data_IF_488691699162
#
_entry.id   IF_488691699162
#
_cell.length_a   1.000
_cell.length_b   1.000
_cell.length_c   1.000
_cell.angle_alpha   90.00
_cell.angle_beta   90.00
_cell.angle_gamma   90.00
#
_symmetry.space_group_name_H-M   'P 1'
#
loop_
_entity.id
_entity.type
_entity.pdbx_description
1 polymer ?
#
# COMPACT_ATOMS: atom_id res chain seq x y z
N UNK A 1 4.94 -39.68 12.75
CA UNK A 1 5.00 -38.27 12.04
C UNK A 1 5.52 -37.32 12.96
N UNK A 2 5.64 -36.32 12.45
CA UNK A 2 6.73 -35.15 13.09
C UNK A 2 5.29 -33.43 12.69
N UNK A 3 5.14 -33.65 13.73
CA UNK A 3 4.18 -32.30 14.59
C UNK A 3 5.29 -30.79 14.29
N UNK A 4 5.08 -30.12 13.38
CA UNK A 4 5.27 -28.56 13.03
C UNK A 4 6.83 -29.00 12.15
N UNK A 5 6.37 -29.66 10.77
CA UNK A 5 7.49 -29.75 9.67
C UNK A 5 7.89 -28.14 8.97
N UNK A 6 6.92 -27.41 8.98
CA UNK A 6 6.94 -25.90 8.25
C UNK A 6 6.74 -25.03 9.16
N UNK A 7 7.45 -24.05 9.13
CA UNK A 7 7.58 -22.52 10.48
C UNK A 7 6.82 -21.85 9.34
N UNK A 8 6.34 -20.95 9.61
CA UNK A 8 6.05 -19.30 9.13
C UNK A 8 6.08 -18.12 10.03
N UNK A 9 6.22 -16.60 9.66
CA UNK A 9 5.98 -15.53 10.62
C UNK A 9 4.50 -15.13 10.83
N UNK A 10 3.89 -14.94 11.65
CA UNK A 10 2.46 -14.51 11.77
C UNK A 10 2.51 -13.29 11.29
N UNK A 11 1.09 -12.43 11.65
CA UNK A 11 1.13 -11.10 11.84
C UNK A 11 1.33 -10.53 12.71
N UNK A 12 1.73 -10.52 14.25
CA UNK A 12 2.92 -10.26 15.05
C UNK A 12 3.53 -10.13 14.65
N UNK A 13 4.27 -10.91 14.23
CA UNK A 13 5.79 -11.41 13.56
C UNK A 13 6.46 -12.46 14.60
N UNK A 14 5.71 -13.25 15.42
CA UNK A 14 6.14 -14.48 15.78
C UNK A 14 6.52 -15.65 15.14
N UNK A 15 7.57 -16.64 15.13
CA UNK A 15 7.29 -17.69 14.43
C UNK A 15 6.39 -18.59 14.96
N UNK A 16 5.64 -19.17 14.23
CA UNK A 16 4.63 -20.08 14.30
C UNK A 16 5.15 -21.34 13.58
N UNK A 17 4.77 -22.84 13.89
CA UNK A 17 4.44 -23.73 13.76
C UNK A 17 3.37 -24.59 13.01
N UNK A 18 3.56 -25.29 11.90
CA UNK A 18 1.92 -25.92 11.39
C UNK A 18 1.90 -26.73 12.29
N UNK A 19 0.87 -27.20 12.71
CA UNK A 19 0.79 -28.43 13.63
C UNK A 19 0.49 -29.86 13.21
N UNK A 20 -0.68 -30.22 12.88
CA UNK A 20 -1.67 -31.31 12.61
C UNK A 20 -1.71 -31.39 11.08
N UNK A 21 -2.13 -30.23 10.57
CA UNK A 21 -2.59 -29.86 9.23
C UNK A 21 -1.39 -30.05 8.12
N UNK A 22 -1.77 -30.63 6.88
CA UNK A 22 -1.44 -30.94 5.68
C UNK A 22 -1.26 -29.67 5.31
N UNK A 23 0.49 -29.51 4.61
CA UNK A 23 1.11 -28.41 4.12
C UNK A 23 1.28 -29.48 2.16
N UNK A 24 0.32 -28.73 1.14
CA UNK A 24 0.67 -28.85 0.42
C UNK A 24 1.90 -28.03 -0.68
N UNK A 25 2.68 -28.86 -1.27
CA UNK A 25 3.58 -27.96 -2.06
C UNK A 25 2.60 -27.34 -3.39
N UNK A 26 3.09 -25.86 -3.87
CA UNK A 26 2.86 -25.52 -5.27
C UNK A 26 3.67 -25.98 -6.20
N UNK A 27 3.61 -26.29 -7.15
CA UNK A 27 3.99 -26.99 -8.49
C UNK A 27 4.00 -25.96 -9.74
N UNK A 28 4.41 -26.30 -11.00
CA UNK A 28 4.01 -25.58 -12.22
C UNK A 28 2.61 -26.11 -12.78
N UNK A 29 2.13 -27.22 -12.06
CA UNK A 29 0.89 -27.12 -12.22
C UNK A 29 -0.41 -27.05 -11.76
N UNK A 30 -0.07 -26.23 -10.68
CA UNK A 30 -1.02 -26.14 -9.67
C UNK A 30 -1.54 -24.54 -9.87
N UNK A 31 -3.40 -24.97 -10.62
CA UNK A 31 -3.77 -24.03 -10.91
C UNK A 31 -5.14 -23.64 -9.75
N UNK A 32 -5.26 -24.24 -8.61
CA UNK A 32 -6.41 -24.06 -7.69
C UNK A 32 -5.51 -24.26 -6.29
N UNK A 33 -5.98 -23.30 -5.45
CA UNK A 33 -5.61 -23.63 -4.19
C UNK A 33 -7.13 -23.76 -3.37
N UNK A 34 -7.39 -24.75 -2.30
CA UNK A 34 -8.69 -25.07 -2.08
C UNK A 34 -8.78 -25.03 -0.84
N UNK A 35 -8.59 -24.31 0.10
CA UNK A 35 -8.41 -24.21 1.57
C UNK A 35 -7.45 -24.67 2.41
N UNK A 36 -6.73 -23.97 3.61
CA UNK A 36 -5.94 -24.94 4.39
C UNK A 36 -4.69 -24.53 3.49
N UNK A 37 -3.30 -25.31 4.01
CA UNK A 37 -1.87 -25.14 3.84
C UNK A 37 -1.37 -25.23 2.79
N UNK A 38 -0.43 -24.08 2.33
CA UNK A 38 0.41 -24.21 1.08
C UNK A 38 1.81 -24.06 1.22
N UNK A 39 2.67 -24.47 0.51
CA UNK A 39 4.23 -23.91 0.81
C UNK A 39 4.59 -23.67 -0.97
N UNK A 40 5.34 -22.84 -1.11
CA UNK A 40 6.65 -22.42 -1.89
C UNK A 40 7.94 -22.68 -1.63
N UNK A 41 8.08 -23.81 -2.33
CA UNK A 41 10.20 -24.70 -1.93
C UNK A 41 10.29 -24.32 -3.21
N UNK A 42 11.77 -23.50 -3.21
CA UNK A 42 12.26 -23.53 -5.15
C UNK A 42 11.44 -22.48 -6.05
N UNK A 43 12.49 -22.48 -7.42
CA UNK A 43 11.88 -21.20 -8.18
C UNK A 43 10.90 -22.42 -8.71
N UNK A 44 9.29 -21.57 -8.51
CA UNK A 44 8.25 -22.27 -9.63
C UNK A 44 7.79 -21.40 -10.52
N UNK A 45 7.65 -21.46 -12.05
CA UNK A 45 6.74 -20.24 -12.90
C UNK A 45 5.75 -21.12 -13.50
N UNK A 46 4.38 -20.21 -13.39
CA UNK A 46 3.05 -21.09 -13.32
C UNK A 46 2.64 -19.97 -14.69
N UNK A 47 2.59 -21.33 -15.93
CA UNK A 47 1.79 -20.55 -17.17
C UNK A 47 0.48 -20.11 -16.71
N UNK A 48 -0.27 -19.26 -16.36
CA UNK A 48 -1.70 -19.38 -16.06
C UNK A 48 -1.96 -18.73 -14.82
N UNK A 49 -3.41 -18.47 -14.26
CA UNK A 49 -4.03 -18.16 -13.44
C UNK A 49 -3.96 -19.37 -11.78
N UNK A 50 -3.70 -19.07 -10.89
CA UNK A 50 -3.78 -20.01 -9.88
C UNK A 50 -5.26 -19.25 -9.20
N UNK A 51 -6.03 -20.18 -9.10
CA UNK A 51 -7.35 -19.43 -8.26
C UNK A 51 -7.87 -19.99 -6.89
N UNK A 52 -7.88 -19.36 -6.33
CA UNK A 52 -8.15 -19.20 -4.88
C UNK A 52 -9.64 -19.58 -4.39
N UNK A 53 -9.99 -20.69 -3.69
CA UNK A 53 -10.69 -21.34 -3.47
C UNK A 53 -10.67 -21.62 -1.59
N UNK A 54 -12.34 -21.16 -0.70
CA UNK A 54 -12.31 -20.92 0.61
C UNK A 54 -11.29 -19.88 1.11
N UNK A 55 -10.62 -20.59 2.48
CA UNK A 55 -9.34 -19.83 3.14
C UNK A 55 -8.06 -20.56 3.30
N UNK A 56 -7.31 -19.88 2.42
CA UNK A 56 -5.89 -20.41 2.13
C UNK A 56 -4.58 -19.72 2.51
N UNK A 57 -3.82 -20.64 3.13
CA UNK A 57 -2.58 -19.91 4.48
C UNK A 57 -1.10 -20.41 3.09
N UNK A 58 -0.43 -19.51 2.80
CA UNK A 58 0.58 -19.58 1.11
C UNK A 58 1.51 -18.92 2.39
N UNK A 59 2.55 -20.36 2.30
CA UNK A 59 3.82 -19.91 2.86
C UNK A 59 5.28 -19.58 1.90
N UNK A 60 5.55 -18.91 1.77
CA UNK A 60 6.84 -18.70 0.71
C UNK A 60 8.21 -18.60 1.58
N UNK A 61 8.54 -19.84 1.16
CA UNK A 61 9.98 -20.79 1.43
C UNK A 61 11.15 -19.87 1.23
N UNK A 62 11.83 -19.88 2.59
CA UNK A 62 13.35 -19.25 2.56
C UNK A 62 13.95 -19.07 0.98
N UNK A 63 14.66 -18.56 0.43
CA UNK A 63 15.00 -18.25 -0.83
C UNK A 63 14.10 -18.95 -1.80
N UNK A 64 12.91 -18.90 -2.08
CA UNK A 64 11.76 -19.67 -2.83
C UNK A 64 11.25 -18.48 -3.47
N UNK A 65 10.95 -18.63 -5.31
CA UNK A 65 9.98 -17.78 -5.67
C UNK A 65 8.87 -18.58 -6.55
N UNK A 66 7.74 -18.10 -6.47
CA UNK A 66 6.89 -18.41 -7.25
C UNK A 66 6.11 -16.86 -8.50
N UNK A 67 6.79 -17.50 -9.66
CA UNK A 67 6.25 -16.59 -10.63
C UNK A 67 4.99 -17.20 -10.98
N UNK A 68 3.75 -16.32 -11.10
CA UNK A 68 2.32 -16.84 -11.94
C UNK A 68 1.79 -15.23 -12.96
N UNK A 69 1.73 -15.99 -13.89
CA UNK A 69 0.63 -14.88 -14.91
C UNK A 69 -0.99 -15.13 -15.17
N UNK A 70 -1.55 -14.28 -15.22
CA UNK A 70 -2.82 -15.02 -14.81
C UNK A 70 -3.35 -15.02 -16.86
N UNK A 71 -4.56 -15.53 -17.01
CA UNK A 71 -4.87 -15.49 -18.43
C UNK A 71 -6.71 -15.43 -18.30
N UNK A 72 -6.90 -15.63 -19.33
CA UNK A 72 -8.89 -15.20 -19.69
C UNK A 72 -9.55 -14.47 -18.80
N UNK A 73 -9.06 -12.76 -18.23
CA UNK A 73 -9.13 -11.61 -17.62
C UNK A 73 -9.33 -12.22 -16.13
N UNK A 74 -8.53 -13.28 -15.41
CA UNK A 74 -8.28 -13.36 -14.43
C UNK A 74 -6.73 -12.74 -13.83
N UNK A 75 -6.55 -12.59 -12.59
CA UNK A 75 -5.48 -12.46 -11.97
C UNK A 75 -4.56 -13.10 -11.98
N UNK A 76 -3.56 -12.90 -11.69
CA UNK A 76 -2.09 -13.54 -11.45
C UNK A 76 -2.39 -15.17 -10.78
N UNK A 77 -2.92 -14.57 -8.82
CA UNK A 77 -3.42 -15.03 -7.27
C UNK A 77 -5.06 -14.52 -8.21
N UNK A 78 -5.66 -15.15 -8.09
CA UNK A 78 -7.19 -15.42 -8.55
C UNK A 78 -8.27 -15.17 -7.41
N UNK A 79 -8.62 -14.45 -6.70
CA UNK A 79 -9.20 -14.57 -5.69
C UNK A 79 -10.29 -13.64 -5.78
N UNK A 80 -11.42 -14.24 -5.98
CA UNK A 80 -12.61 -13.88 -5.94
C UNK A 80 -13.95 -13.77 -4.41
N UNK A 81 -14.77 -13.43 -4.63
CA UNK A 81 -15.74 -12.88 -3.45
C UNK A 81 -16.03 -14.09 -2.35
N UNK A 82 -15.92 -13.83 -1.51
CA UNK A 82 -16.14 -14.79 -0.14
C UNK A 82 -14.44 -15.68 -0.26
N UNK A 83 -13.82 -15.67 -0.78
CA UNK A 83 -12.15 -16.80 -0.87
C UNK A 83 -11.24 -15.75 0.04
N UNK A 84 -10.73 -16.24 0.88
CA UNK A 84 -9.32 -15.26 0.88
C UNK A 84 -7.84 -16.06 0.99
N UNK A 85 -6.66 -15.09 0.57
CA UNK A 85 -5.57 -15.55 0.81
C UNK A 85 -4.72 -15.44 2.15
N UNK A 86 -4.17 -15.49 2.54
CA UNK A 86 -2.73 -15.17 3.69
C UNK A 86 -1.82 -15.91 3.59
N UNK A 87 -0.83 -14.57 2.73
CA UNK A 87 0.89 -14.70 2.36
C UNK A 87 1.86 -14.53 3.76
N UNK A 88 2.48 -15.75 3.64
CA UNK A 88 3.70 -15.46 4.96
C UNK A 88 4.85 -15.71 4.62
N UNK A 89 5.77 -15.58 5.36
CA UNK A 89 7.21 -16.04 5.00
C UNK A 89 7.54 -16.92 6.11
N UNK A 90 8.82 -17.29 6.02
CA UNK A 90 9.54 -18.35 7.13
C UNK A 90 10.41 -17.36 7.84
N UNK A 91 10.97 -16.28 7.56
CA UNK A 91 11.83 -15.71 7.92
C UNK A 91 11.85 -13.70 7.63
N UNK A 92 12.71 -13.21 7.91
CA UNK A 92 12.82 -11.58 7.33
C UNK A 92 14.17 -11.44 6.70
N UNK A 93 14.33 -10.59 5.81
CA UNK A 93 15.29 -9.80 5.31
C UNK A 93 15.46 -10.72 3.66
N UNK A 94 16.46 -10.46 3.63
CA UNK A 94 17.17 -11.14 2.04
C UNK A 94 16.72 -12.79 1.67
N UNK A 95 16.43 -13.48 3.01
CA UNK A 95 16.27 -14.78 2.63
C UNK A 95 14.55 -15.10 2.52
N UNK A 96 14.02 -14.16 2.44
CA UNK A 96 12.57 -14.49 2.23
C UNK A 96 12.17 -14.78 1.15
N UNK A 97 11.37 -16.06 1.25
CA UNK A 97 10.24 -16.47 -0.13
C UNK A 97 9.62 -15.06 -1.01
N UNK A 98 9.64 -15.35 -2.39
CA UNK A 98 8.84 -14.20 -3.17
C UNK A 98 8.05 -14.71 -3.58
N UNK A 99 6.63 -13.69 -4.25
CA UNK A 99 5.52 -13.58 -5.16
C UNK A 99 5.61 -12.89 -6.00
N UNK A 100 5.76 -13.43 -7.49
CA UNK A 100 5.17 -12.29 -8.51
C UNK A 100 4.00 -12.47 -9.13
N UNK A 101 3.06 -12.05 -9.47
CA UNK A 101 2.19 -11.93 -9.85
C UNK A 101 1.65 -10.92 -10.74
N UNK A 102 1.46 -10.96 -11.90
CA UNK A 102 0.63 -10.33 -13.33
C UNK A 102 -0.87 -10.39 -13.51
N UNK A 103 -1.23 -9.95 -13.30
CA UNK A 103 -2.34 -10.09 -14.09
C UNK A 103 -2.66 -9.90 -15.91
N UNK A 104 -4.07 -10.64 -16.31
CA UNK A 104 -4.71 -10.46 -17.46
C UNK A 104 -5.25 -9.27 -17.53
N UNK A 105 -5.40 -9.05 -18.65
CA UNK A 105 -5.93 -7.70 -19.26
C UNK A 105 -7.26 -7.31 -18.69
N UNK A 106 -7.87 -6.20 -17.32
CA UNK A 106 -8.51 -6.14 -16.88
C UNK A 106 -8.64 -6.95 -15.31
N UNK A 107 -7.41 -7.45 -15.06
CA UNK A 107 -7.34 -7.99 -13.46
C UNK A 107 -6.59 -7.76 -12.68
N UNK A 108 -6.21 -8.32 -11.71
CA UNK A 108 -5.20 -7.72 -10.58
C UNK A 108 -4.37 -7.92 -10.76
N UNK A 109 -2.99 -8.17 -9.95
CA UNK A 109 -1.94 -9.18 -10.34
C UNK A 109 -1.71 -9.87 -9.09
N UNK A 110 -2.39 -9.36 -8.16
CA UNK A 110 -3.26 -10.55 -6.80
C UNK A 110 -4.68 -10.27 -6.65
N UNK A 111 -5.86 -10.88 -6.70
CA UNK A 111 -7.14 -10.78 -6.14
C UNK A 111 -8.40 -10.87 -7.45
N UNK A 112 -8.93 -10.01 -7.57
CA UNK A 112 -10.22 -9.64 -8.44
C UNK A 112 -9.81 -9.67 -9.99
N UNK A 113 -10.54 -10.84 -11.08
CA UNK A 113 -10.91 -10.47 -12.37
C UNK A 113 -11.40 -9.25 -12.58
N UNK A 114 -11.64 -9.27 -14.13
CA UNK A 114 -12.16 -8.53 -15.12
C UNK A 114 -14.06 -8.65 -14.68
N UNK A 115 -14.56 -7.74 -14.37
CA UNK A 115 -16.34 -7.59 -13.93
C UNK A 115 -16.62 -8.71 -12.85
N UNK A 116 -15.46 -9.25 -11.57
CA UNK A 116 -15.50 -10.23 -10.61
C UNK A 116 -15.82 -9.72 -9.50
N UNK A 117 -16.49 -9.94 -8.38
CA UNK A 117 -15.96 -9.08 -7.21
C UNK A 117 -14.23 -9.92 -6.16
N UNK A 118 -14.06 -8.99 -5.86
CA UNK A 118 -12.45 -9.38 -4.79
C UNK A 118 -12.69 -9.74 -3.46
N UNK A 119 -11.80 -11.11 -3.47
CA UNK A 119 -11.75 -11.33 -2.15
C UNK A 119 -10.99 -10.78 -0.88
N UNK A 120 -10.69 -11.68 0.29
CA UNK A 120 -9.75 -10.79 0.92
C UNK A 120 -8.49 -10.88 0.62
N UNK A 121 -7.03 -10.33 0.98
CA UNK A 121 -6.05 -10.49 0.71
C UNK A 121 -4.91 -9.75 1.63
N UNK A 122 -4.42 -10.83 2.62
CA UNK A 122 -3.67 -10.64 3.72
C UNK A 122 -2.49 -10.70 3.67
N UNK A 123 -1.27 -10.01 4.04
CA UNK A 123 -0.21 -10.46 4.07
C UNK A 123 0.95 -10.03 4.63
N UNK A 124 1.37 -11.36 5.98
CA UNK A 124 2.12 -11.31 6.88
C UNK A 124 3.64 -10.99 6.49
N UNK A 125 3.95 -11.77 5.37
CA UNK A 125 5.64 -11.59 5.25
C UNK A 125 5.64 -12.05 3.86
N UNK A 126 7.16 -11.72 3.47
CA UNK A 126 7.74 -12.26 2.20
C UNK A 126 7.97 -11.06 1.66
N UNK A 127 8.65 -11.20 0.04
CA UNK A 127 8.97 -10.30 -0.77
C UNK A 127 7.96 -10.40 -2.32
N UNK A 128 6.56 -9.52 -1.56
CA UNK A 128 5.42 -9.47 -2.97
C UNK A 128 5.84 -8.99 -4.28
N UNK A 129 5.67 -8.73 -5.21
CA UNK A 129 5.65 -8.62 -6.36
C UNK A 129 4.55 -7.89 -6.88
N UNK A 130 3.18 -7.30 -7.24
CA UNK A 130 2.25 -7.64 -7.88
C UNK A 130 1.77 -6.43 -9.25
N UNK A 131 1.30 -6.76 -10.70
CA UNK A 131 1.37 -6.10 -11.45
C UNK A 131 -0.06 -6.15 -12.24
N UNK A 132 -0.98 -5.20 -12.05
CA UNK A 132 -2.20 -5.15 -12.37
C UNK A 132 -1.99 -5.44 -14.10
N UNK A 133 -3.03 -6.01 -14.73
CA UNK A 133 -3.33 -6.08 -16.17
C UNK A 133 -3.53 -4.43 -16.24
N UNK A 134 -4.06 -3.76 -17.59
CA UNK A 134 -5.23 -2.77 -17.72
C UNK A 134 -6.25 -2.82 -16.86
N UNK A 135 -6.83 -1.55 -16.70
CA UNK A 135 -7.84 -1.52 -16.02
C UNK A 135 -7.85 -1.99 -14.55
N UNK A 136 -6.36 -2.78 -14.45
CA UNK A 136 -6.75 -3.15 -13.15
C UNK A 136 -5.45 -2.79 -11.86
N UNK A 137 -5.75 -3.74 -10.81
CA UNK A 137 -5.39 -3.27 -9.55
C UNK A 137 -3.61 -3.99 -9.18
N UNK A 138 -2.36 -3.74 -8.72
CA UNK A 138 -1.27 -4.46 -8.51
C UNK A 138 -1.64 -5.59 -7.41
N UNK A 139 -2.22 -5.14 -6.36
CA UNK A 139 -3.13 -5.42 -5.70
C UNK A 139 -4.35 -5.29 -5.38
N UNK A 140 -5.58 -6.21 -5.42
CA UNK A 140 -6.97 -5.76 -4.97
C UNK A 140 -8.26 -6.16 -6.19
N UNK A 141 -8.69 -5.07 -6.72
CA UNK A 141 -9.38 -5.40 -7.75
C UNK A 141 -9.07 -5.35 -9.00
N UNK A 142 -9.80 -6.18 -9.97
CA UNK A 142 -9.86 -6.09 -11.28
C UNK A 142 -10.67 -5.00 -11.56
N UNK A 143 -10.73 -4.74 -12.74
CA UNK A 143 -11.68 -3.58 -13.88
C UNK A 143 -13.22 -3.96 -13.31
N UNK A 144 -13.84 -2.55 -12.65
CA UNK A 144 -15.47 -2.52 -12.36
C UNK A 144 -15.34 -3.98 -11.25
N UNK A 145 -14.74 -4.26 -10.22
CA UNK A 145 -14.40 -4.90 -9.11
C UNK A 145 -14.87 -4.20 -7.79
N UNK A 146 -16.29 -4.74 -6.90
CA UNK A 146 -16.33 -4.72 -5.85
C UNK A 146 -15.80 -5.33 -4.39
N UNK A 147 -16.04 -5.37 -3.18
CA UNK A 147 -15.74 -6.41 -2.20
C UNK A 147 -14.48 -6.12 -1.78
N UNK A 148 -13.18 -5.90 -2.62
CA UNK A 148 -11.87 -6.05 -2.00
C UNK A 148 -11.77 -5.67 -0.30
N UNK A 149 -10.81 -6.24 0.52
CA UNK A 149 -10.35 -6.16 1.51
C UNK A 149 -8.93 -6.46 1.42
N UNK A 150 -8.14 -5.69 1.79
CA UNK A 150 -6.63 -5.52 1.32
C UNK A 150 -5.86 -5.56 3.41
N UNK A 151 -4.97 -6.61 3.64
CA UNK A 151 -4.39 -6.16 4.78
C UNK A 151 -3.12 -6.65 4.69
N UNK A 152 -2.25 -6.00 5.31
CA UNK A 152 -0.69 -5.97 5.00
C UNK A 152 -0.15 -5.58 6.45
N UNK A 153 0.50 -7.14 6.97
CA UNK A 153 0.76 -6.86 8.36
C UNK A 153 2.29 -6.57 8.49
N UNK A 154 3.33 -7.46 7.23
CA UNK A 154 4.65 -7.22 7.40
C UNK A 154 5.34 -7.40 6.24
N UNK A 155 6.41 -7.79 5.43
CA UNK A 155 7.20 -7.99 4.43
C UNK A 155 7.34 -6.85 3.93
N UNK A 156 7.74 -7.15 2.30
CA UNK A 156 8.56 -6.38 1.62
C UNK A 156 7.36 -6.09 0.01
N UNK A 157 6.25 -5.17 -0.12
CA UNK A 157 5.41 -5.52 -0.87
C UNK A 157 5.33 -4.17 -1.97
N UNK A 158 5.72 -4.48 -3.32
CA UNK A 158 5.82 -3.68 -4.42
C UNK A 158 4.41 -3.98 -5.92
N UNK A 159 3.20 -3.00 -5.47
CA UNK A 159 2.36 -2.99 -6.07
C UNK A 159 2.31 -1.99 -7.17
N UNK A 160 2.16 -2.23 -8.26
CA UNK A 160 2.16 -1.51 -9.43
C UNK A 160 0.51 -2.05 -10.50
N UNK A 161 -0.24 -0.79 -10.52
CA UNK A 161 -1.38 -0.79 -11.21
C UNK A 161 -1.18 -0.67 -12.32
N UNK A 162 -2.42 -1.07 -13.79
CA UNK A 162 -1.85 -1.05 -15.18
C UNK A 162 -2.46 0.49 -15.20
N UNK A 163 -2.53 0.69 -16.55
CA UNK A 163 -3.44 2.00 -16.86
C UNK A 163 -4.47 2.29 -16.16
N UNK A 164 -5.13 3.25 -15.85
CA UNK A 164 -6.66 3.53 -14.67
C UNK A 164 -6.18 2.42 -13.71
N UNK A 165 -5.62 1.65 -13.10
CA UNK A 165 -5.65 1.03 -11.59
C UNK A 165 -5.00 1.68 -10.58
N UNK A 166 -5.10 1.00 -9.64
CA UNK A 166 -4.59 1.69 -8.41
C UNK A 166 -3.30 0.65 -8.36
N UNK A 167 -2.31 0.81 -7.29
CA UNK A 167 -1.45 0.11 -6.73
C UNK A 167 -1.49 -1.29 -6.25
N UNK A 168 -2.26 -0.50 -4.99
CA UNK A 168 -3.02 -1.43 -3.79
C UNK A 168 -4.13 -0.76 -4.51
N UNK A 169 -5.31 -1.93 -4.39
CA UNK A 169 -6.86 -1.21 -3.94
C UNK A 169 -7.80 -1.46 -5.37
N UNK A 170 -8.49 -0.50 -5.79
CA UNK A 170 -9.16 -0.76 -7.29
C UNK A 170 -8.64 -0.66 -8.43
N UNK A 171 -9.11 -1.49 -9.46
CA UNK A 171 -8.97 -1.05 -10.57
C UNK A 171 -10.12 0.20 -11.34
N UNK A 172 -10.07 0.88 -12.39
CA UNK A 172 -11.27 1.44 -12.63
C UNK A 172 -12.53 0.86 -12.75
N UNK A 173 -13.41 2.08 -12.28
CA UNK A 173 -14.49 2.03 -11.95
C UNK A 173 -14.82 1.22 -10.62
N UNK A 174 -13.96 0.46 -10.09
CA UNK A 174 -14.06 -0.52 -8.72
C UNK A 174 -14.11 0.26 -7.65
N UNK A 175 -14.89 -0.21 -6.41
CA UNK A 175 -14.86 0.17 -5.23
C UNK A 175 -14.63 -0.63 -4.30
N UNK A 176 -13.52 0.00 -3.62
CA UNK A 176 -12.49 -0.95 -2.40
C UNK A 176 -13.53 -0.87 -1.00
N UNK A 177 -13.05 -2.32 -0.30
CA UNK A 177 -13.70 -1.45 1.27
C UNK A 177 -12.67 -1.37 1.88
N UNK A 178 -11.69 -1.72 1.99
CA UNK A 178 -10.75 -1.66 3.39
C UNK A 178 -9.34 -1.67 2.74
N UNK A 179 -8.82 -0.68 2.79
CA UNK A 179 -7.22 -1.67 3.21
C UNK A 179 -6.64 -0.81 4.36
N UNK A 180 -6.29 -1.64 4.85
CA UNK A 180 -5.09 -1.79 6.12
C UNK A 180 -3.75 -2.06 6.13
N UNK A 181 -3.04 -1.53 6.89
CA UNK A 181 -1.51 -1.41 6.21
C UNK A 181 -1.28 -1.48 8.30
N UNK A 182 -0.48 -2.78 8.16
CA UNK A 182 -0.65 -2.43 10.20
C UNK A 182 1.60 -2.38 10.05
N UNK A 183 2.25 -2.83 8.72
CA UNK A 183 3.45 -3.01 9.10
C UNK A 183 4.50 -3.12 7.57
N UNK A 184 5.52 -3.18 7.45
CA UNK A 184 6.18 -3.57 6.40
C UNK A 184 6.66 -2.51 5.40
N UNK A 185 7.11 -2.77 4.27
CA UNK A 185 7.94 -1.67 3.61
C UNK A 185 7.21 -1.76 2.06
N UNK A 186 6.21 -1.04 1.39
CA UNK A 186 5.30 -0.43 0.60
C UNK A 186 5.80 0.12 -0.39
N UNK A 187 5.70 -0.32 -1.17
CA UNK A 187 6.10 0.44 -2.41
C UNK A 187 4.76 0.27 -3.63
N UNK A 188 3.81 1.33 -3.36
CA UNK A 188 2.56 1.09 -4.22
C UNK A 188 2.31 2.42 -5.76
N UNK A 189 2.65 1.97 -6.62
CA UNK A 189 2.07 3.05 -7.94
C UNK A 189 0.79 2.40 -8.74
N UNK A 190 -0.08 3.58 -8.43
CA UNK A 190 -1.28 3.81 -9.53
C UNK A 190 -0.52 4.63 -10.80
N UNK A 191 -0.82 3.65 -11.70
CA UNK A 191 -0.91 4.08 -13.50
C UNK A 191 -1.44 5.55 -13.49
N UNK A 192 -1.41 5.61 -14.95
CA UNK A 192 -2.16 6.96 -15.61
C UNK A 192 -3.95 6.98 -15.00
N UNK A 193 -4.23 7.77 -14.00
CA UNK A 193 -5.62 8.07 -13.32
C UNK A 193 -5.97 7.30 -11.98
N UNK A 194 -5.32 6.48 -11.59
CA UNK A 194 -5.06 5.47 -10.63
C UNK A 194 -4.13 6.14 -9.37
N UNK A 195 -4.95 6.01 -8.18
CA UNK A 195 -3.96 6.09 -6.98
C UNK A 195 -2.88 4.93 -6.78
N UNK A 196 -1.76 5.43 -5.45
CA UNK A 196 -0.99 4.71 -5.27
C UNK A 196 -1.28 3.68 -4.44
N UNK A 197 -2.19 3.90 -3.32
CA UNK A 197 -3.26 3.04 -2.36
C UNK A 197 -4.65 3.31 -2.02
N UNK A 198 -5.16 2.71 -2.43
CA UNK A 198 -6.86 3.53 -2.82
C UNK A 198 -7.66 3.28 -4.05
N UNK A 199 -8.24 4.21 -5.06
CA UNK A 199 -9.05 3.98 -5.77
C UNK A 199 -8.44 3.99 -7.48
N UNK A 200 -8.94 2.99 -8.34
CA UNK A 200 -8.35 3.36 -9.80
C UNK A 200 -9.25 4.95 -10.43
N UNK A 201 -9.24 4.60 -11.68
CA UNK A 201 -9.93 5.91 -12.07
C UNK A 201 -11.60 5.56 -12.19
N UNK A 202 -12.31 6.77 -12.07
CA UNK A 202 -13.62 6.64 -11.22
C UNK A 202 -14.10 5.78 -10.43
N UNK A 203 -12.85 5.87 -9.49
CA UNK A 203 -13.28 4.48 -8.85
C UNK A 203 -12.82 5.12 -7.24
N UNK A 204 -13.93 4.47 -5.91
CA UNK A 204 -13.32 5.30 -4.60
C UNK A 204 -12.29 4.40 -4.31
N UNK A 205 -11.70 4.86 -3.36
CA UNK A 205 -10.49 4.59 -2.42
C UNK A 205 -10.75 3.46 -1.50
N UNK A 206 -12.02 4.20 -0.91
CA UNK A 206 -12.70 2.83 0.47
C UNK A 206 -12.53 3.89 1.71
N UNK A 207 -12.52 2.90 2.69
CA UNK A 207 -11.17 2.98 3.76
C UNK A 207 -9.97 2.61 3.78
N UNK A 208 -8.74 3.44 4.14
CA UNK A 208 -7.41 3.32 4.23
C UNK A 208 -7.11 3.76 5.61
N UNK A 209 -6.57 2.45 6.36
CA UNK A 209 -6.27 2.58 7.57
C UNK A 209 -4.34 2.10 7.66
N UNK A 210 -3.80 3.02 8.09
CA UNK A 210 -2.48 3.24 8.09
C UNK A 210 -2.09 2.82 9.92
N UNK A 211 -1.52 1.47 10.03
CA UNK A 211 -1.02 1.91 11.61
C UNK A 211 0.62 2.09 11.81
N UNK A 212 1.23 1.47 10.68
CA UNK A 212 2.43 1.41 10.61
C UNK A 212 3.45 1.29 9.24
N UNK A 213 4.13 0.61 9.12
CA UNK A 213 5.31 0.42 7.74
C UNK A 213 6.23 1.82 7.53
N UNK A 214 6.87 1.58 6.25
CA UNK A 214 7.63 2.47 5.28
C UNK A 214 6.98 2.17 3.70
N UNK A 215 5.60 3.27 3.77
CA UNK A 215 5.41 3.56 2.53
C UNK A 215 5.35 4.42 1.53
N UNK A 216 5.67 4.25 0.64
CA UNK A 216 5.91 4.90 -0.65
C UNK A 216 4.82 4.79 -1.68
N UNK A 217 4.27 6.29 -1.70
CA UNK A 217 2.51 5.79 -2.91
C UNK A 217 2.75 6.68 -3.60
N UNK A 218 2.53 6.36 -5.22
CA UNK A 218 2.55 7.81 -6.57
C UNK A 218 1.12 7.07 -7.17
N UNK A 219 0.57 7.68 -7.15
CA UNK A 219 -0.37 8.33 -8.27
C UNK A 219 -0.26 8.76 -9.60
N UNK A 220 -0.50 8.50 -10.65
CA UNK A 220 0.01 9.15 -12.01
C UNK A 220 -0.77 9.76 -12.87
N UNK A 221 -0.55 10.47 -13.37
CA UNK A 221 -1.28 11.51 -14.21
C UNK A 221 -2.86 11.73 -13.51
N UNK A 222 -2.78 12.36 -12.42
CA UNK A 222 -3.65 12.69 -11.58
C UNK A 222 -4.30 11.88 -10.40
N UNK A 223 -3.69 10.86 -10.57
CA UNK A 223 -4.88 9.94 -9.24
C UNK A 223 -3.61 10.29 -7.85
N UNK A 224 -4.09 10.64 -6.64
CA UNK A 224 -3.76 10.82 -5.65
C UNK A 224 -2.47 9.51 -5.35
N UNK A 225 -1.64 9.91 -4.59
CA UNK A 225 -0.50 8.84 -3.87
C UNK A 225 -1.29 8.02 -2.71
N UNK A 226 -2.20 8.68 -1.97
CA UNK A 226 -3.32 7.06 -0.92
C UNK A 226 -4.55 8.19 -1.11
N UNK A 227 -5.75 7.41 -1.72
CA UNK A 227 -6.90 8.13 -1.69
C UNK A 227 -7.45 7.50 -3.00
N UNK A 228 -7.92 8.20 -4.13
CA UNK A 228 -9.33 7.77 -4.91
C UNK A 228 -8.26 8.25 -6.24
N UNK A 229 -8.79 7.75 -7.29
CA UNK A 229 -8.28 8.04 -8.58
C UNK A 229 -8.54 9.04 -9.05
N UNK A 230 -8.81 9.40 -10.46
CA UNK A 230 -8.75 10.71 -11.08
C UNK A 230 -10.33 10.62 -11.49
N UNK A 231 -11.19 11.63 -11.63
CA UNK A 231 -12.89 11.77 -11.87
C UNK A 231 -13.19 11.33 -10.56
N UNK A 232 -13.08 10.07 -9.69
CA UNK A 232 -13.64 9.79 -8.93
C UNK A 232 -14.78 10.81 -7.73
N UNK A 233 -15.68 11.03 -7.73
CA UNK A 233 -16.32 12.11 -6.98
C UNK A 233 -16.34 12.25 -5.37
N UNK A 234 -16.36 10.92 -4.89
CA UNK A 234 -16.10 9.94 -3.63
C UNK A 234 -14.24 10.46 -3.31
N UNK A 235 -13.82 11.05 -2.45
CA UNK A 235 -12.57 10.62 -1.96
C UNK A 235 -12.76 9.51 -0.73
N UNK A 236 -11.54 9.40 -0.08
CA UNK A 236 -11.64 7.78 0.85
C UNK A 236 -11.64 8.25 2.01
N UNK A 237 -11.67 7.46 3.04
CA UNK A 237 -11.81 7.98 4.71
C UNK A 237 -10.37 7.24 5.09
N UNK A 238 -9.67 8.27 5.42
CA UNK A 238 -8.38 7.98 5.85
C UNK A 238 -7.55 7.73 7.21
N UNK A 239 -7.04 7.09 7.63
CA UNK A 239 -6.87 6.74 9.05
C UNK A 239 -5.26 6.78 9.39
N UNK A 240 -4.15 7.29 9.56
CA UNK A 240 -2.88 7.53 9.61
C UNK A 240 -2.29 6.98 11.13
N UNK A 241 -1.74 6.20 11.88
CA UNK A 241 -0.81 6.70 12.81
C UNK A 241 0.53 7.30 12.81
N UNK A 242 0.69 7.80 13.88
CA UNK A 242 2.20 8.46 14.06
C UNK A 242 3.31 7.43 14.10
N UNK A 243 3.05 6.03 14.28
CA UNK A 243 3.88 5.41 13.75
C UNK A 243 4.23 4.56 12.19
N UNK A 244 3.48 5.37 11.46
CA UNK A 244 3.61 5.24 9.95
C UNK A 244 4.85 6.27 9.35
N UNK A 245 5.86 5.82 8.50
CA UNK A 245 6.48 6.68 7.61
C UNK A 245 5.87 6.55 6.31
N UNK A 246 5.29 7.81 5.96
CA UNK A 246 4.53 7.75 4.34
C UNK A 246 5.23 8.95 3.62
N UNK A 247 5.38 8.50 2.37
CA UNK A 247 6.14 9.27 1.30
C UNK A 247 4.65 9.15 0.30
N UNK A 248 3.72 10.30 0.19
CA UNK A 248 2.70 10.22 -1.01
C UNK A 248 3.21 11.35 -1.79
N UNK A 249 2.71 11.05 -2.93
CA UNK A 249 2.65 12.06 -4.24
C UNK A 249 1.54 11.99 -5.71
N UNK A 250 1.26 12.78 -5.93
CA UNK A 250 0.24 12.77 -7.11
C UNK A 250 1.37 14.14 -8.52
N UNK A 251 0.80 12.91 -9.44
CA UNK A 251 1.52 13.73 -10.73
C UNK A 251 1.19 13.67 -12.10
N UNK A 252 1.07 14.80 -12.10
CA UNK A 252 0.54 15.28 -13.50
C UNK A 252 -1.14 15.59 -13.35
N UNK A 253 -1.65 16.26 -14.84
CA UNK A 253 -2.92 16.48 -14.79
C UNK A 253 -4.02 17.56 -14.02
N UNK A 254 -5.06 17.59 -13.85
CA UNK A 254 -6.03 18.36 -12.65
C UNK A 254 -6.23 17.75 -12.05
N UNK A 255 -4.66 17.73 -11.09
CA UNK A 255 -4.30 16.23 -9.69
C UNK A 255 -5.21 16.49 -8.68
N UNK A 256 -5.56 15.14 -7.96
CA UNK A 256 -6.37 14.64 -6.88
C UNK A 256 -4.74 15.33 -6.07
N UNK A 257 -5.06 15.70 -4.55
CA UNK A 257 -3.97 15.78 -4.05
C UNK A 257 -3.33 14.58 -3.32
N UNK A 258 -1.78 14.71 -2.83
CA UNK A 258 -0.90 13.64 -2.85
C UNK A 258 -1.47 12.69 -1.66
N UNK A 259 -2.58 13.59 -0.75
CA UNK A 259 -3.74 12.17 0.05
C UNK A 259 -5.11 12.74 -0.13
N UNK A 260 -5.72 11.94 -0.38
CA UNK A 260 -7.06 12.77 -0.68
C UNK A 260 -8.50 11.79 0.23
N UNK A 261 -7.86 12.73 1.19
CA UNK A 261 -8.69 12.15 2.24
C UNK A 261 -10.09 13.01 2.50
N UNK A 262 -11.73 12.23 2.81
CA UNK A 262 -12.65 12.88 3.11
C UNK A 262 -13.00 13.40 4.76
N UNK A 263 -13.39 14.44 5.28
CA UNK A 263 -14.02 14.96 6.31
C UNK A 263 -14.12 14.40 7.65
N UNK A 264 -14.18 12.99 7.77
CA UNK A 264 -14.25 12.03 8.96
C UNK A 264 -13.04 11.47 9.14
N UNK A 265 -12.06 11.35 8.15
CA UNK A 265 -10.13 11.02 7.92
C UNK A 265 -9.94 11.44 9.13
N UNK A 266 -9.26 10.71 9.81
CA UNK A 266 -8.29 10.91 11.18
C UNK A 266 -6.85 10.73 11.21
N UNK A 267 -6.40 10.99 12.26
CA UNK A 267 -4.61 10.52 12.67
C UNK A 267 -3.76 11.54 11.71
N UNK A 268 -2.26 11.43 11.40
CA UNK A 268 -1.62 12.19 10.78
C UNK A 268 -1.48 12.37 9.02
N UNK A 269 -2.73 12.62 9.15
CA UNK A 269 -3.16 12.82 7.66
C UNK A 269 -1.95 14.04 6.57
N UNK A 270 -1.50 13.55 5.74
CA UNK A 270 0.30 14.50 5.56
C UNK A 270 -0.64 14.87 4.09
N UNK A 271 -0.66 16.27 3.69
CA UNK A 271 -1.52 16.75 2.03
C UNK A 271 -0.58 17.75 1.32
N UNK A 272 0.83 18.30 0.20
CA UNK A 272 0.36 18.24 -0.51
C UNK A 272 1.41 18.51 -1.83
N UNK A 273 1.37 18.62 -2.70
CA UNK A 273 1.94 18.73 -3.88
C UNK A 273 2.28 19.91 -4.79
N UNK A 274 3.44 20.08 -5.30
CA UNK A 274 3.59 21.20 -6.62
C UNK A 274 4.20 20.95 -7.94
N UNK A 275 3.49 21.48 -8.96
CA UNK A 275 3.42 20.91 -10.37
C UNK A 275 4.38 21.56 -11.04
N UNK A 276 5.42 22.89 -10.25
CA UNK A 276 6.40 22.96 -11.18
C UNK A 276 7.63 23.44 -10.12
N UNK A 277 8.97 23.53 -10.62
CA UNK A 277 10.11 23.71 -9.12
C UNK A 277 9.68 24.93 -8.91
N UNK A 278 9.95 26.10 -7.70
CA UNK A 278 10.44 27.16 -6.95
C UNK A 278 11.77 27.32 -8.00
N UNK A 279 11.70 28.61 -7.96
CA UNK A 279 12.75 29.21 -8.88
C UNK A 279 14.05 29.59 -7.58
N UNK A 280 13.54 30.00 -6.42
CA UNK A 280 14.28 30.22 -5.27
C UNK A 280 13.86 29.19 -4.45
N UNK A 281 14.87 29.69 -3.20
CA UNK A 281 15.07 28.92 -1.81
C UNK A 281 13.74 29.34 -0.96
N UNK A 282 12.35 28.63 -0.51
CA UNK A 282 11.42 29.30 -0.10
C UNK A 282 10.74 28.57 1.92
N UNK A 283 10.03 29.32 2.39
CA UNK A 283 9.98 29.30 3.67
C UNK A 283 8.53 29.00 4.35
N UNK A 284 8.89 28.23 5.42
CA UNK A 284 6.83 27.86 6.00
C UNK A 284 7.30 26.17 7.29
N UNK A 285 6.71 26.26 8.51
CA UNK A 285 6.66 25.51 9.31
C UNK A 285 5.77 24.63 9.97
N UNK A 286 6.51 23.41 10.40
CA UNK A 286 5.72 22.01 10.66
C UNK A 286 5.13 22.46 12.22
N UNK A 287 4.14 22.01 12.30
CA UNK A 287 3.14 22.09 14.21
C UNK A 287 3.86 21.72 15.36
N UNK A 288 4.11 20.44 15.17
CA UNK A 288 3.93 19.58 16.63
C UNK A 288 5.60 19.96 17.27
N UNK A 289 6.66 20.47 16.62
CA UNK A 289 7.84 20.76 16.83
C UNK A 289 8.04 22.20 16.94
N UNK A 290 7.62 23.01 15.81
CA UNK A 290 7.95 24.45 16.03
C UNK A 290 9.33 24.64 14.59
N UNK A 291 9.34 23.66 13.76
CA UNK A 291 10.46 23.32 13.52
C UNK A 291 10.66 24.15 12.02
N UNK A 292 11.70 24.65 11.49
CA UNK A 292 12.24 24.94 10.10
C UNK A 292 12.95 24.02 9.32
N UNK A 293 11.75 23.50 7.93
CA UNK A 293 12.39 22.26 6.86
C UNK A 293 12.38 23.06 5.62
N UNK A 294 13.95 22.78 5.37
CA UNK A 294 14.40 23.45 4.12
C UNK A 294 14.22 23.19 2.74
N UNK A 295 13.16 24.33 2.00
CA UNK A 295 13.47 23.74 0.61
C UNK A 295 14.26 24.68 -0.47
N UNK A 296 14.76 24.13 -1.18
CA UNK A 296 15.91 24.97 -1.77
C UNK A 296 15.11 24.91 -3.55
N UNK A 297 15.46 25.74 -4.14
CA UNK A 297 14.97 26.22 -5.66
C UNK A 297 15.03 25.23 -6.94
N UNK A 298 13.93 24.30 -7.07
CA UNK A 298 13.85 23.34 -7.27
C UNK A 298 12.28 22.12 -6.62
N UNK A 299 11.55 22.33 -5.65
CA UNK A 299 11.05 21.43 -4.91
C UNK A 299 9.28 21.58 -5.83
N UNK A 300 9.04 20.32 -5.75
CA UNK A 300 7.74 19.94 -6.11
C UNK A 300 6.60 18.95 -5.04
N UNK A 301 7.14 19.23 -4.13
CA UNK A 301 5.77 18.28 -3.26
C UNK A 301 6.31 18.41 -1.86
N UNK A 302 5.38 18.28 -0.67
CA UNK A 302 6.07 17.95 0.62
C UNK A 302 4.62 17.88 1.69
N UNK A 303 4.45 17.62 2.85
CA UNK A 303 3.37 16.79 3.19
C UNK A 303 3.67 17.08 4.51
N UNK A 304 2.45 17.08 5.61
CA UNK A 304 2.45 17.10 7.10
C UNK A 304 1.28 16.85 7.88
N UNK A 305 0.94 16.68 8.44
CA UNK A 305 -0.14 16.55 10.03
C UNK A 305 -0.18 17.12 11.47
N UNK A 306 -1.17 17.56 12.14
CA UNK A 306 -1.14 17.75 13.62
C UNK A 306 -2.77 17.03 13.97
N UNK A 307 -2.56 16.08 15.02
CA UNK A 307 -3.79 15.15 15.74
C UNK A 307 -5.08 15.93 16.25
N UNK A 308 -6.07 15.77 15.81
CA UNK A 308 -7.39 15.29 16.65
C UNK A 308 -7.68 16.62 17.59
N UNK A 309 -8.91 17.18 17.21
CA UNK A 309 -9.68 17.40 18.24
C UNK A 309 -11.47 17.34 18.26
N UNK A 310 -11.94 16.79 19.33
CA UNK A 310 -13.36 16.44 18.87
C UNK A 310 -14.13 17.34 19.08
N UNK A 311 -14.72 18.23 19.17
CA UNK A 311 -15.41 19.59 19.28
C UNK A 311 -15.54 20.63 18.35
N UNK A 312 -14.64 20.47 17.20
CA UNK A 312 -14.58 21.47 15.61
C UNK A 312 -14.69 20.48 14.61
N UNK A 313 -15.59 20.85 14.38
CA UNK A 313 -15.97 20.80 12.75
C UNK A 313 -15.80 21.94 11.88
N UNK A 314 -14.32 21.67 10.82
CA UNK A 314 -14.82 23.22 10.13
C UNK A 314 -13.33 22.47 9.22
N UNK A 315 -13.11 22.56 7.99
CA UNK A 315 -12.14 22.64 7.38
C UNK A 315 -11.23 23.12 7.65
N UNK A 316 -9.84 22.68 7.67
CA UNK A 316 -8.51 23.60 8.07
C UNK A 316 -7.81 23.07 6.88
N UNK A 317 -6.93 24.02 6.22
CA UNK A 317 -5.71 23.69 5.32
C UNK A 317 -4.67 24.21 5.82
N UNK A 318 -3.05 23.97 5.78
CA UNK A 318 -1.98 24.36 6.06
C UNK A 318 -1.28 23.79 5.93
N UNK A 319 -0.34 23.52 5.47
CA UNK A 319 1.47 22.65 5.11
C UNK A 319 2.39 23.37 5.06
N UNK A 320 3.83 23.31 5.42
CA UNK A 320 4.75 23.86 5.71
C UNK A 320 6.27 23.58 6.51
N UNK A 321 7.37 23.42 5.81
CA UNK A 321 8.45 23.67 4.87
C UNK A 321 9.42 24.85 5.24
N UNK A 322 10.70 25.55 5.53
CA UNK A 322 11.25 26.50 5.99
C UNK A 322 12.67 26.08 5.80
N UNK A 323 13.13 27.69 4.41
CA UNK A 323 14.83 27.46 3.85
C UNK A 323 15.77 28.15 4.75
N UNK A 324 17.21 28.20 4.05
CA UNK A 324 18.14 29.43 4.18
C UNK A 324 19.39 29.06 3.53
N UNK A 325 20.36 30.01 3.12
CA UNK A 325 21.91 29.93 2.81
C UNK A 325 22.63 31.24 3.64
N UNK A 326 21.88 31.04 5.00
CA UNK A 326 22.29 32.69 5.48
C UNK A 326 23.09 32.38 6.75
N UNK A 327 22.56 31.45 7.73
CA UNK A 327 23.20 30.70 8.54
C UNK A 327 22.95 31.29 10.16
N UNK A 328 22.11 32.25 9.84
CA UNK A 328 21.65 33.05 11.29
C UNK A 328 20.17 33.13 11.80
N UNK A 329 19.63 32.03 12.63
CA UNK A 329 18.50 31.57 13.06
C UNK A 329 18.45 31.90 14.38
N UNK A 330 17.02 32.78 14.78
CA UNK A 330 16.54 32.75 16.40
C UNK A 330 15.37 32.87 16.17
N UNK A 331 14.65 31.64 16.74
CA UNK A 331 13.04 31.48 17.51
C UNK A 331 11.89 32.12 17.23
N UNK A 332 11.17 32.01 17.01
CA UNK A 332 10.23 30.54 17.51
C UNK A 332 8.41 30.55 16.73
N UNK A 333 7.91 29.54 17.34
CA UNK A 333 7.94 28.83 18.71
C UNK A 333 6.85 27.46 18.05
N UNK A 334 7.07 26.32 19.05
CA UNK A 334 6.72 25.40 19.67
C UNK A 334 5.49 25.60 20.20
N UNK A 335 4.24 24.43 20.53
CA UNK A 335 4.40 24.27 22.32
C UNK A 335 2.64 23.88 22.05
N UNK A 336 1.98 22.60 22.47
CA UNK A 336 2.39 21.05 23.32
C UNK A 336 1.55 20.37 23.00
N UNK A 337 1.27 18.79 23.37
CA UNK A 337 1.92 17.79 24.25
C UNK A 337 2.67 16.58 23.26
N UNK A 338 3.40 15.78 24.34
CA UNK A 338 4.14 15.48 25.55
C UNK A 338 5.89 15.50 25.13
N UNK A 339 6.45 15.88 26.20
CA UNK A 339 7.62 15.56 26.84
C UNK A 339 8.76 14.72 25.98
N UNK A 340 9.70 14.89 25.47
CA UNK A 340 11.24 14.16 25.58
C UNK A 340 12.19 13.16 24.79
N UNK A 341 13.07 13.34 23.97
CA UNK A 341 13.97 14.23 23.98
C UNK A 341 15.50 13.69 23.90
N UNK A 342 16.21 14.40 24.04
CA UNK A 342 17.80 14.30 24.12
C UNK A 342 18.34 14.11 22.46
N UNK A 343 17.86 14.78 21.18
CA UNK A 343 18.87 15.51 19.83
C UNK A 343 20.60 14.74 20.21
N UNK A 344 20.86 13.87 19.80
CA UNK A 344 22.26 13.88 19.64
C UNK A 344 23.28 15.03 18.34
N UNK A 345 24.22 15.08 18.49
CA UNK A 345 24.85 15.97 17.62
C UNK A 345 26.29 15.46 17.04
N UNK A 346 27.10 16.68 16.56
CA UNK A 346 28.46 16.21 15.86
C UNK A 346 28.82 15.71 14.45
N UNK A 347 29.19 15.93 13.73
CA UNK A 347 30.28 16.85 13.48
C UNK A 347 30.36 18.29 12.42
N UNK A 348 31.30 18.77 11.96
CA UNK A 348 30.93 19.71 11.01
C UNK A 348 31.41 19.33 9.58
#
# INVERSE_FOLDING_TARGET
MAVGQYSYIDENGETKYIGADTVIKVTPDTNTLDGGWYIVEGTINRTGTITVSGHVHLILGNNSSLTVSGNDNNAGIHVSGGNSITIYSQSRGEEMGSLHATGAVGAAGIGGGYDGDGGTININGGTVTATGGESAAGIGGGYNCVGVNIEINNGTVTATGGRLGAGIGGGALSSVIEITINGGIINATGNVGGAGIGGGYEGGGGTIIINGGTINAIGLSGGAGIGSGVYSENGSIIHIDGNANIAAVSLGGENKPAIDAQSDSSGIIINATLQTPISNDYAVYLKSDSSILKLPAGFKGFAFSPTYDPDNFTYNSKISVYSDESCTIPKGRIITDFLGGIGIKIPS
#
